data_IF_408846444382
#
_entry.id   IF_408846444382
#
_cell.length_a   1.000
_cell.length_b   1.000
_cell.length_c   1.000
_cell.angle_alpha   90.00
_cell.angle_beta   90.00
_cell.angle_gamma   90.00
#
_symmetry.space_group_name_H-M   'P 1'
#
loop_
_entity.id
_entity.type
_entity.pdbx_description
1 polymer ?
#
# COMPACT_ATOMS: atom_id res chain seq x y z
N UNK A 1 15.72 15.07 -1.33
CA UNK A 1 14.26 14.87 -0.01
C UNK A 1 13.16 14.49 -0.20
N UNK A 2 12.61 14.56 -1.73
CA UNK A 2 11.59 13.59 -1.73
C UNK A 2 11.87 11.84 -2.04
N UNK A 3 13.18 11.74 -2.54
CA UNK A 3 13.82 10.22 -2.32
C UNK A 3 13.52 9.97 -1.08
N UNK A 4 13.88 10.53 -0.05
CA UNK A 4 14.08 10.40 1.69
C UNK A 4 12.80 9.94 2.48
N UNK A 5 11.89 11.13 2.22
CA UNK A 5 10.60 10.71 2.62
C UNK A 5 10.28 9.26 1.63
N UNK A 6 10.36 9.35 0.61
CA UNK A 6 9.47 7.93 -0.35
C UNK A 6 9.96 6.60 0.44
N UNK A 7 11.48 6.89 0.80
CA UNK A 7 11.78 5.49 1.34
C UNK A 7 11.54 5.25 2.69
N UNK A 8 11.47 6.24 3.36
CA UNK A 8 11.26 6.01 4.88
C UNK A 8 9.60 5.87 5.41
N UNK A 9 8.90 6.41 4.26
CA UNK A 9 7.53 5.97 3.94
C UNK A 9 6.94 4.82 3.71
N UNK A 10 7.39 4.07 3.05
CA UNK A 10 7.63 2.86 2.38
C UNK A 10 8.01 1.84 3.65
N UNK A 11 9.40 2.00 3.78
CA UNK A 11 9.66 1.53 5.30
C UNK A 11 8.60 1.30 6.27
N UNK A 12 8.02 2.48 6.92
CA UNK A 12 7.20 2.14 7.65
C UNK A 12 5.42 1.40 7.55
N UNK A 13 5.22 1.45 6.27
CA UNK A 13 4.31 0.86 5.45
C UNK A 13 4.91 -0.65 5.78
N UNK A 14 6.06 -0.84 5.05
CA UNK A 14 6.23 -2.56 5.22
C UNK A 14 6.33 -2.92 6.69
N UNK A 15 6.89 -2.08 7.12
CA UNK A 15 6.69 -2.33 9.34
C UNK A 15 5.32 -2.39 9.86
N UNK A 16 4.48 -1.65 9.29
CA UNK A 16 3.05 -1.93 9.43
C UNK A 16 2.52 -3.33 9.20
N UNK A 17 2.52 -3.59 8.23
CA UNK A 17 1.67 -4.96 7.54
C UNK A 17 2.67 -6.20 8.17
N UNK A 18 3.81 -5.99 8.26
CA UNK A 18 4.30 -7.12 9.16
C UNK A 18 4.25 -7.02 10.52
N UNK A 19 4.05 -6.57 11.12
CA UNK A 19 3.62 -6.07 12.81
C UNK A 19 1.80 -6.57 12.86
N UNK A 20 1.15 -5.60 12.10
CA UNK A 20 -0.38 -5.81 12.27
C UNK A 20 -0.84 -7.06 11.64
N UNK A 21 -0.85 -7.67 10.67
CA UNK A 21 -0.97 -8.53 9.74
C UNK A 21 -0.66 -10.10 9.81
N UNK A 22 -0.20 -10.00 11.03
CA UNK A 22 0.89 -11.11 11.01
C UNK A 22 -0.49 -12.52 11.36
N UNK A 23 -1.60 -12.49 11.59
CA UNK A 23 -2.72 -13.59 11.76
C UNK A 23 -3.41 -13.68 10.64
N UNK A 24 -3.62 -14.74 9.82
CA UNK A 24 -4.54 -15.08 8.46
C UNK A 24 -5.84 -14.36 8.72
N UNK A 25 -6.31 -14.66 9.63
CA UNK A 25 -7.93 -14.71 9.95
C UNK A 25 -8.13 -13.29 10.71
N UNK A 26 -6.86 -11.91 11.25
CA UNK A 26 -7.37 -10.86 11.85
C UNK A 26 -6.65 -10.11 10.55
N UNK A 27 -6.09 -10.46 9.19
CA UNK A 27 -5.39 -9.76 8.26
C UNK A 27 -6.36 -9.30 7.33
N UNK A 28 -7.59 -9.71 7.20
CA UNK A 28 -8.88 -8.89 6.52
C UNK A 28 -9.84 -8.31 7.34
N UNK A 29 -10.22 -8.55 8.43
CA UNK A 29 -10.36 -7.41 8.91
C UNK A 29 -10.29 -6.01 8.93
N UNK A 30 -8.48 -5.88 9.53
CA UNK A 30 -7.92 -5.37 9.51
C UNK A 30 -7.99 -4.69 8.86
N UNK A 31 -7.99 -4.86 7.46
CA UNK A 31 -7.54 -4.15 6.23
C UNK A 31 -8.53 -3.57 5.71
N UNK A 32 -10.38 -3.79 5.90
CA UNK A 32 -11.24 -3.36 5.88
C UNK A 32 -11.22 -2.20 7.18
N UNK A 33 -11.18 -1.64 7.93
CA UNK A 33 -10.44 -1.00 9.29
C UNK A 33 -9.52 -0.17 8.36
N UNK A 34 -8.93 -0.51 8.04
CA UNK A 34 -7.22 0.28 7.59
C UNK A 34 -8.00 1.34 6.41
N UNK A 35 -8.51 0.20 5.19
CA UNK A 35 -9.58 0.85 3.77
C UNK A 35 -10.51 2.00 4.05
N UNK A 36 -11.52 1.87 5.30
CA UNK A 36 -12.12 2.36 5.76
C UNK A 36 -11.35 4.01 5.94
N UNK A 37 -10.24 3.84 7.07
CA UNK A 37 -9.82 5.00 7.41
C UNK A 37 -8.72 5.68 6.41
N UNK A 38 -8.12 4.96 5.55
CA UNK A 38 -7.76 5.99 4.20
C UNK A 38 -9.02 6.18 3.44
N UNK A 39 -10.01 5.47 3.76
CA UNK A 39 -10.77 6.41 2.23
C UNK A 39 -11.28 7.52 3.04
N UNK A 40 -11.63 8.06 4.20
CA UNK A 40 -11.99 8.90 5.08
C UNK A 40 -10.74 10.15 5.13
N UNK A 41 -9.54 9.78 5.21
CA UNK A 41 -8.61 10.55 4.91
C UNK A 41 -8.17 11.01 3.05
N UNK A 42 -8.44 10.33 2.56
CA UNK A 42 -8.30 10.90 1.26
C UNK A 42 -9.40 11.90 0.90
N UNK A 43 -11.09 11.92 1.29
CA UNK A 43 -11.30 12.55 1.20
C UNK A 43 -11.68 13.79 2.06
N UNK A 44 -10.60 13.97 3.02
CA UNK A 44 -10.36 15.21 3.70
C UNK A 44 -8.82 15.81 2.98
N UNK A 45 -8.20 15.42 1.91
CA UNK A 45 -6.96 15.86 1.55
C UNK A 45 -7.49 17.05 0.01
N UNK A 46 -8.15 16.47 -0.33
CA UNK A 46 -8.98 16.47 -1.75
C UNK A 46 -10.56 16.44 -1.78
N UNK A 47 -11.17 17.51 -1.28
CA UNK A 47 -12.96 17.33 -1.19
C UNK A 47 -13.35 17.76 -2.38
N UNK A 48 -12.63 18.30 -3.77
CA UNK A 48 -13.18 18.62 -5.28
C UNK A 48 -13.31 17.04 -6.14
N UNK A 49 -12.02 16.31 -6.31
CA UNK A 49 -11.53 15.15 -6.54
C UNK A 49 -11.53 13.57 -5.92
N UNK A 50 -12.84 13.95 -4.89
CA UNK A 50 -12.98 12.82 -4.04
C UNK A 50 -12.76 11.03 -5.18
N UNK A 51 -13.39 10.97 -6.22
CA UNK A 51 -13.37 10.07 -6.64
C UNK A 51 -12.02 9.25 -7.14
N UNK A 52 -10.79 10.09 -7.62
CA UNK A 52 -9.49 10.23 -8.25
C UNK A 52 -8.70 9.85 -6.74
N UNK A 53 -9.05 10.75 -5.86
CA UNK A 53 -8.33 10.50 -4.66
C UNK A 53 -8.60 8.98 -4.09
N UNK A 54 -10.25 8.92 -4.11
CA UNK A 54 -10.10 7.49 -3.23
C UNK A 54 -9.74 6.55 -4.20
N UNK A 55 -10.02 6.46 -5.44
CA UNK A 55 -9.43 5.30 -6.20
C UNK A 55 -7.83 5.53 -6.43
N UNK A 56 -7.37 6.35 -6.48
CA UNK A 56 -5.80 6.33 -6.18
C UNK A 56 -5.05 5.38 -4.92
N UNK A 57 -5.67 6.03 -3.75
CA UNK A 57 -5.09 5.56 -2.19
C UNK A 57 -5.80 4.27 -2.48
N UNK A 58 -6.79 3.94 -2.67
CA UNK A 58 -7.60 2.71 -2.00
C UNK A 58 -7.04 1.30 -2.89
N UNK A 59 -6.84 1.89 -4.53
CA UNK A 59 -6.17 0.83 -5.49
C UNK A 59 -4.89 0.61 -4.69
N UNK A 60 -4.09 1.50 -4.47
CA UNK A 60 -2.84 1.22 -4.30
C UNK A 60 -2.40 0.97 -2.52
N UNK A 61 -3.02 0.93 -1.73
CA UNK A 61 -2.55 -0.06 -0.82
C UNK A 61 -3.77 -1.26 -0.52
N UNK A 62 -4.60 -1.14 -1.65
CA UNK A 62 -4.84 -2.87 -1.72
C UNK A 62 -3.76 -3.63 -2.54
N UNK A 63 -3.10 -2.77 -3.38
CA UNK A 63 -1.68 -3.56 -4.40
C UNK A 63 -1.29 -3.91 -3.19
N UNK A 64 -0.44 -2.52 -2.45
CA UNK A 64 0.61 -3.48 -1.36
C UNK A 64 0.16 -4.48 -0.41
N UNK A 65 -1.59 -4.44 0.65
CA UNK A 65 -1.98 -5.30 1.17
C UNK A 65 -1.64 -6.99 0.30
N UNK A 66 -2.37 -7.04 -1.27
CA UNK A 66 -1.84 -8.58 -1.76
C UNK A 66 -0.23 -8.65 -1.70
N UNK A 67 0.84 -7.77 -2.03
CA UNK A 67 2.03 -7.92 -2.09
C UNK A 67 2.31 -8.64 -0.54
N UNK A 68 1.58 -8.31 0.34
CA UNK A 68 2.13 -8.97 1.72
C UNK A 68 1.33 -10.19 2.00
N UNK A 69 0.36 -10.19 1.76
CA UNK A 69 -0.60 -11.69 1.55
C UNK A 69 0.28 -12.65 0.63
N UNK A 70 0.96 -12.15 -0.58
CA UNK A 70 1.46 -13.03 -1.26
C UNK A 70 3.03 -13.45 -1.20
N UNK A 71 3.55 -12.74 -0.25
CA UNK A 71 5.30 -13.15 0.86
C UNK A 71 4.98 -13.66 1.66
N UNK A 72 3.91 -13.40 2.72
CA UNK A 72 3.32 -14.26 3.93
C UNK A 72 2.70 -15.60 3.39
N UNK A 73 1.45 -15.57 2.69
CA UNK A 73 0.83 -16.61 2.22
C UNK A 73 1.51 -17.86 1.25
N UNK A 74 1.68 -17.06 -0.25
CA UNK A 74 2.44 -17.91 -1.22
C UNK A 74 3.81 -18.20 -0.69
N UNK A 75 4.85 -17.38 -0.46
CA UNK A 75 6.30 -17.35 -0.59
C UNK A 75 6.72 -17.76 0.95
N UNK A 76 5.43 -17.80 1.76
CA UNK A 76 5.84 -17.96 3.20
C UNK A 76 6.70 -17.15 4.06
N UNK A 77 7.23 -15.97 3.27
CA UNK A 77 7.90 -15.33 4.03
C UNK A 77 8.10 -14.74 5.24
N UNK A 78 8.25 -15.22 6.56
CA UNK A 78 7.98 -14.83 7.63
C UNK A 78 9.01 -14.00 8.45
N UNK A 79 10.55 -14.30 7.85
CA UNK A 79 11.46 -13.54 8.81
C UNK A 79 11.68 -12.26 8.42
N UNK A 80 11.84 -11.35 9.27
CA UNK A 80 11.55 -9.63 9.27
C UNK A 80 12.97 -8.95 8.46
N UNK A 81 13.85 -9.29 8.32
CA UNK A 81 14.63 -8.54 7.16
C UNK A 81 14.48 -9.51 6.07
N UNK A 82 14.24 -10.56 5.40
CA UNK A 82 13.64 -11.21 3.91
C UNK A 82 12.88 -10.38 3.58
N UNK A 83 11.22 -10.60 4.67
CA UNK A 83 10.26 -9.53 4.14
C UNK A 83 10.53 -7.98 4.05
N UNK A 84 11.06 -7.64 5.08
CA UNK A 84 11.19 -6.27 4.51
C UNK A 84 11.76 -5.81 3.09
N UNK A 85 12.83 -6.53 3.03
CA UNK A 85 13.74 -6.42 1.90
C UNK A 85 12.31 -6.57 0.38
N UNK A 86 11.74 -7.87 0.40
CA UNK A 86 10.74 -8.11 -0.80
C UNK A 86 9.67 -7.54 -0.75
N UNK A 87 9.04 -7.01 -0.02
CA UNK A 87 8.54 -5.96 0.42
C UNK A 87 8.95 -4.74 0.00
N UNK A 88 9.41 -4.08 0.36
CA UNK A 88 10.63 -3.00 -0.25
C UNK A 88 10.56 -3.10 -1.76
N UNK A 89 11.36 -4.19 -2.17
CA UNK A 89 11.61 -4.50 -3.85
C UNK A 89 10.16 -4.51 -4.51
N UNK A 90 9.29 -5.13 -4.26
CA UNK A 90 7.82 -5.34 -4.65
C UNK A 90 7.22 -4.36 -4.82
N UNK A 91 6.89 -3.51 -3.86
CA UNK A 91 6.28 -2.20 -3.54
C UNK A 91 7.11 -1.05 -4.75
N UNK A 92 8.16 -1.13 -4.78
CA UNK A 92 8.64 0.00 -5.94
C UNK A 92 8.06 -0.29 -7.16
N UNK A 93 7.69 -1.63 -7.69
CA UNK A 93 7.40 -1.93 -9.00
C UNK A 93 5.56 -1.33 -8.85
N UNK A 94 5.02 -2.10 -7.67
CA UNK A 94 3.74 -1.63 -7.74
C UNK A 94 3.64 0.03 -7.80
N UNK A 95 4.44 0.39 -6.95
CA UNK A 95 4.33 2.15 -7.02
C UNK A 95 4.55 2.91 -8.83
N UNK A 96 5.61 2.12 -9.51
CA UNK A 96 6.03 2.96 -10.41
C UNK A 96 4.77 2.34 -11.52
N UNK A 97 4.33 0.96 -11.70
CA UNK A 97 3.19 0.53 -12.45
C UNK A 97 2.20 1.47 -12.03
N UNK A 98 1.57 1.32 -10.61
CA UNK A 98 0.36 1.88 -10.38
C UNK A 98 0.50 3.45 -10.84
N UNK A 99 1.38 4.28 -10.82
CA UNK A 99 1.59 5.66 -11.00
C UNK A 99 1.22 5.21 -12.53
N UNK A 100 2.28 5.06 -13.25
CA UNK A 100 1.62 4.75 -14.57
C UNK A 100 0.45 4.74 -15.02
N UNK A 101 -0.63 3.70 -14.45
CA UNK A 101 -1.96 3.54 -14.33
C UNK A 101 -2.88 4.57 -14.53
N UNK A 102 -2.23 5.25 -13.31
CA UNK A 102 -3.21 6.18 -12.83
C UNK A 102 -2.79 7.76 -13.81
N UNK A 103 -1.74 7.84 -14.06
CA UNK A 103 -1.41 8.76 -15.32
C UNK A 103 -2.49 8.49 -16.58
N UNK A 104 -2.22 7.65 -16.83
CA UNK A 104 -3.27 6.97 -18.37
C UNK A 104 -5.27 7.00 -17.72
N UNK A 105 -5.61 6.57 -17.07
CA UNK A 105 -6.66 6.58 -16.26
C UNK A 105 -7.59 7.97 -16.02
N UNK A 106 -6.70 9.14 -15.55
CA UNK A 106 -7.05 10.43 -14.84
C UNK A 106 -6.21 11.84 -16.11
N UNK A 107 -5.77 11.56 -17.02
CA UNK A 107 -4.67 11.82 -17.79
C UNK A 107 -4.13 13.31 -17.10
N UNK A 108 -3.54 12.80 -16.16
CA UNK A 108 -2.92 13.80 -15.65
C UNK A 108 -2.08 14.44 -16.84
N UNK A 109 -1.70 15.35 -17.19
CA UNK A 109 -0.81 16.49 -18.09
C UNK A 109 0.78 16.49 -17.53
#
# INVERSE_FOLDING_TARGET
>A
MALFLFLTGMFAIANFYYWVFRSPLKTYKLFIIFFIVISLMAAVIDPHNLLEVFVTFSGYYTLLFGVHLLLTGTFRINRYFPYIFAFFLISLLVTAFFGALMQDIFKYS
#
